data_IF_771376325586
#
_entry.id   IF_771376325586
#
_cell.length_a   1.000
_cell.length_b   1.000
_cell.length_c   1.000
_cell.angle_alpha   90.00
_cell.angle_beta   90.00
_cell.angle_gamma   90.00
#
_symmetry.space_group_name_H-M   'P 1'
#
loop_
_entity.id
_entity.type
_entity.pdbx_description
1 polymer ?
#
# COMPACT_ATOMS: atom_id res chain seq x y z
N UNK A 1 -13.93 73.03 -5.63
CA UNK A 1 -13.05 72.21 -6.41
C UNK A 1 -12.41 71.37 -6.01
N UNK A 2 -12.26 70.05 -7.06
CA UNK A 2 -12.01 69.15 -6.62
C UNK A 2 -11.76 68.28 -5.49
N UNK A 3 -13.19 67.56 -5.77
CA UNK A 3 -12.87 65.95 -4.75
C UNK A 3 -11.90 64.64 -4.85
N UNK A 4 -11.15 64.31 -3.95
CA UNK A 4 -10.14 63.50 -4.29
C UNK A 4 -10.77 61.81 -3.54
N UNK A 5 -10.86 61.25 -4.91
CA UNK A 5 -11.50 59.40 -4.77
C UNK A 5 -10.49 59.13 -4.06
N UNK A 6 -10.67 58.75 -3.16
CA UNK A 6 -9.66 57.36 -2.95
C UNK A 6 -10.19 56.24 -3.07
N UNK A 7 -9.52 55.50 -4.24
CA UNK A 7 -9.70 53.79 -4.56
C UNK A 7 -9.69 53.22 -3.98
N UNK A 8 -10.92 52.87 -4.20
CA UNK A 8 -10.90 50.68 -2.89
C UNK A 8 -10.09 49.91 -4.08
N UNK A 9 -9.41 49.31 -3.28
CA UNK A 9 -8.33 48.60 -3.96
C UNK A 9 -9.02 46.97 -3.35
N UNK A 10 -9.57 46.14 -4.18
CA UNK A 10 -10.29 45.07 -3.68
C UNK A 10 -8.53 44.20 -3.50
N UNK A 11 -8.50 43.56 -2.67
CA UNK A 11 -8.00 42.34 -2.06
C UNK A 11 -8.53 41.57 -2.79
N UNK A 12 -7.95 40.63 -3.66
CA UNK A 12 -8.27 39.49 -4.40
C UNK A 12 -7.56 38.30 -3.64
N UNK A 13 -7.96 37.72 -2.73
CA UNK A 13 -7.58 36.91 -1.72
C UNK A 13 -7.44 35.71 -3.00
N UNK A 14 -6.02 35.52 -3.43
CA UNK A 14 -5.91 34.41 -4.28
C UNK A 14 -5.46 33.03 -3.29
N UNK A 15 -6.45 32.54 -3.24
CA UNK A 15 -6.22 31.36 -2.45
C UNK A 15 -5.19 30.71 -3.78
N UNK A 16 -4.00 30.56 -3.11
CA UNK A 16 -3.12 29.87 -3.42
C UNK A 16 -2.80 28.33 -2.70
N UNK A 17 -3.76 27.54 -3.58
CA UNK A 17 -3.63 25.99 -2.80
C UNK A 17 -2.16 25.93 -2.62
N UNK A 18 -1.40 25.17 -1.81
CA UNK A 18 -0.28 24.61 -1.95
C UNK A 18 -0.68 23.57 -2.68
N UNK A 19 0.00 23.44 -4.18
CA UNK A 19 -0.03 22.21 -5.11
C UNK A 19 0.55 21.35 -4.21
N UNK A 20 0.62 20.25 -3.49
CA UNK A 20 1.33 19.12 -2.95
C UNK A 20 2.34 18.77 -4.38
N UNK A 21 3.72 19.17 -4.00
CA UNK A 21 4.60 18.88 -5.00
C UNK A 21 4.39 17.30 -5.44
N UNK A 22 3.93 16.56 -5.98
CA UNK A 22 4.15 15.40 -6.46
C UNK A 22 5.50 14.94 -6.50
N UNK A 23 6.23 14.25 -4.69
CA UNK A 23 7.68 13.87 -4.84
C UNK A 23 7.73 12.16 -5.95
N UNK A 24 7.70 12.90 -7.28
CA UNK A 24 8.33 12.02 -8.36
C UNK A 24 10.01 12.10 -8.09
N UNK A 25 9.97 11.15 -6.77
CA UNK A 25 11.38 10.87 -6.99
C UNK A 25 11.63 9.42 -8.05
N UNK A 26 12.78 9.11 -8.29
CA UNK A 26 12.80 7.86 -8.67
C UNK A 26 11.86 6.75 -8.03
N UNK A 27 10.90 6.27 -8.46
CA UNK A 27 10.00 4.60 -7.49
C UNK A 27 11.28 3.81 -7.22
N UNK A 28 11.59 3.81 -5.82
CA UNK A 28 12.39 3.04 -5.27
C UNK A 28 11.94 1.41 -5.43
N UNK A 29 12.38 0.15 -6.15
CA UNK A 29 12.31 -0.91 -6.57
C UNK A 29 11.77 -1.67 -4.66
N UNK A 30 10.49 -1.83 -4.68
CA UNK A 30 9.73 -2.28 -3.27
C UNK A 30 10.81 -3.56 -2.90
N UNK A 31 11.33 -4.35 -4.07
CA UNK A 31 12.12 -5.51 -4.02
C UNK A 31 13.37 -5.93 -2.84
N UNK A 32 13.65 -4.63 -2.89
CA UNK A 32 15.09 -3.94 -2.17
C UNK A 32 14.53 -3.70 -0.49
N UNK A 33 13.50 -3.59 -0.47
CA UNK A 33 12.71 -3.15 0.79
C UNK A 33 13.58 -4.23 1.94
N UNK A 34 14.03 -4.31 2.96
CA UNK A 34 14.50 -5.30 3.98
C UNK A 34 13.49 -5.68 4.80
N UNK A 35 12.56 -5.23 4.92
CA UNK A 35 11.23 -5.40 5.88
C UNK A 35 9.88 -4.90 4.76
N UNK A 36 9.36 -5.85 3.97
CA UNK A 36 8.24 -5.86 2.98
C UNK A 36 7.11 -6.16 3.73
N UNK A 37 7.18 -6.81 4.98
CA UNK A 37 5.85 -6.68 5.34
C UNK A 37 4.92 -6.17 6.24
N UNK A 38 6.00 -5.15 6.42
CA UNK A 38 5.73 -3.60 7.48
C UNK A 38 5.30 -3.30 6.52
N UNK A 39 5.47 -3.01 5.40
CA UNK A 39 4.80 -1.81 4.46
C UNK A 39 3.24 -1.73 4.38
N UNK A 40 2.14 -0.62 4.88
CA UNK A 40 1.07 -0.34 4.32
C UNK A 40 0.76 0.21 5.63
N UNK A 41 -0.69 -0.12 5.57
CA UNK A 41 -1.65 0.28 6.87
C UNK A 41 -2.14 -0.73 7.57
N UNK A 42 -1.52 -0.09 8.68
CA UNK A 42 -2.00 -1.20 10.34
C UNK A 42 -3.16 -0.70 11.69
N UNK A 43 -3.77 -1.16 11.00
CA UNK A 43 -5.27 -0.85 12.38
C UNK A 43 -5.23 -1.66 13.88
N UNK A 44 -5.35 -1.26 14.86
CA UNK A 44 -6.23 -1.73 16.24
C UNK A 44 -7.65 -0.60 16.42
N UNK A 45 -8.19 -1.78 16.03
CA UNK A 45 -9.43 -1.25 16.72
C UNK A 45 -9.79 -1.16 18.22
N UNK A 46 -10.37 -0.70 19.24
CA UNK A 46 -10.69 -0.78 20.42
C UNK A 46 -12.49 -1.72 20.07
N UNK A 47 -12.09 -2.37 21.17
CA UNK A 47 -13.74 -3.61 20.78
C UNK A 47 -14.42 -2.85 21.35
N UNK A 48 -14.06 -2.03 22.50
CA UNK A 48 -15.19 -1.69 23.34
C UNK A 48 -14.97 -0.44 23.68
N UNK A 49 -14.73 0.52 23.58
CA UNK A 49 -14.52 2.00 23.52
C UNK A 49 -15.33 2.58 24.91
N UNK A 50 -16.37 2.32 25.12
CA UNK A 50 -17.23 2.68 26.04
C UNK A 50 -17.12 2.39 27.83
N UNK A 51 -16.03 1.08 27.72
CA UNK A 51 -16.20 0.41 28.58
C UNK A 51 -14.58 0.16 29.16
N UNK A 52 -13.58 0.93 28.34
CA UNK A 52 -12.44 1.10 28.71
C UNK A 52 -11.96 2.47 28.90
N UNK A 53 -10.88 2.25 29.56
CA UNK A 53 -10.20 4.02 30.29
C UNK A 53 -9.57 4.53 29.05
N UNK A 54 -8.94 3.29 28.17
CA UNK A 54 -8.11 4.07 26.73
C UNK A 54 -9.08 4.89 26.17
N UNK A 55 -8.51 6.51 26.14
CA UNK A 55 -9.26 7.44 24.75
C UNK A 55 -8.87 7.17 23.61
N UNK A 56 -9.22 5.98 23.01
CA UNK A 56 -9.15 5.66 21.52
C UNK A 56 -10.14 4.96 21.18
N UNK A 57 -11.00 5.16 19.74
CA UNK A 57 -11.74 4.42 19.00
C UNK A 57 -10.91 3.97 18.21
N UNK A 58 -9.51 4.10 17.33
CA UNK A 58 -8.87 3.32 16.72
C UNK A 58 -7.62 3.90 16.40
N UNK A 59 -6.42 3.26 16.40
CA UNK A 59 -5.47 3.51 16.07
C UNK A 59 -4.82 3.00 14.35
N UNK A 60 -4.12 4.02 13.20
CA UNK A 60 -3.39 3.45 12.41
C UNK A 60 -1.91 3.88 12.67
N UNK A 61 -1.52 3.13 12.00
CA UNK A 61 -0.03 2.90 11.56
C UNK A 61 0.50 2.76 10.57
N UNK A 62 0.88 3.73 9.70
CA UNK A 62 1.61 3.69 7.92
C UNK A 62 3.06 3.28 8.06
N UNK A 63 3.75 2.29 7.17
CA UNK A 63 4.80 2.49 6.74
C UNK A 63 5.23 2.59 5.60
N UNK A 64 6.11 2.94 5.31
CA UNK A 64 6.10 3.71 3.67
C UNK A 64 7.37 2.82 2.81
N UNK A 65 7.82 2.63 2.32
CA UNK A 65 9.14 1.71 1.48
C UNK A 65 10.60 3.22 1.79
N UNK A 66 9.95 4.08 1.55
CA UNK A 66 11.04 5.57 1.50
C UNK A 66 11.58 5.98 3.08
N UNK A 67 10.73 4.73 3.90
CA UNK A 67 11.27 4.71 5.70
C UNK A 67 10.89 6.00 6.29
N UNK A 68 9.74 6.23 5.70
CA UNK A 68 8.46 6.97 6.61
C UNK A 68 7.72 6.17 7.40
N UNK A 69 6.94 7.12 8.35
CA UNK A 69 5.78 6.53 9.46
C UNK A 69 4.88 7.39 9.34
N UNK A 70 3.95 7.17 9.89
CA UNK A 70 2.93 7.73 10.40
C UNK A 70 1.98 6.98 11.46
N UNK A 71 1.29 7.97 12.15
CA UNK A 71 0.10 7.53 13.37
C UNK A 71 -0.97 8.25 13.54
N UNK A 72 -1.61 7.31 13.26
CA UNK A 72 -2.90 8.12 13.81
C UNK A 72 -3.91 7.81 14.88
N UNK A 73 -4.22 8.43 16.00
CA UNK A 73 -5.14 8.22 17.02
C UNK A 73 -6.46 8.74 16.87
N UNK A 74 -7.77 8.52 16.38
CA UNK A 74 -8.47 8.91 16.98
C UNK A 74 -8.95 8.63 18.11
N UNK A 75 -9.58 9.43 19.00
CA UNK A 75 -10.32 9.21 20.03
C UNK A 75 -11.44 9.44 20.00
N UNK A 76 -12.14 9.21 21.41
CA UNK A 76 -13.48 9.30 21.35
C UNK A 76 -14.20 10.41 21.39
N UNK A 77 -13.41 11.73 21.28
CA UNK A 77 -14.58 13.14 20.94
C UNK A 77 -14.15 12.97 19.12
N UNK A 78 -14.03 12.13 18.59
CA UNK A 78 -13.29 12.11 17.24
C UNK A 78 -12.41 13.10 16.99
N UNK A 79 -11.59 13.76 17.57
CA UNK A 79 -10.42 14.25 17.74
C UNK A 79 -9.31 13.18 17.24
N UNK A 80 -8.64 13.97 15.86
CA UNK A 80 -7.20 12.94 15.45
C UNK A 80 -5.53 13.48 16.06
N UNK A 81 -4.45 12.77 16.71
CA UNK A 81 -3.52 13.19 17.19
C UNK A 81 -2.57 12.36 15.83
N UNK A 82 -1.79 13.34 15.41
CA UNK A 82 -1.34 12.76 14.12
C UNK A 82 0.58 13.31 14.63
N UNK A 83 1.26 12.15 14.60
CA UNK A 83 2.59 11.98 14.65
C UNK A 83 3.22 11.48 13.18
N UNK A 84 4.15 11.77 12.44
CA UNK A 84 4.72 11.48 11.38
C UNK A 84 6.19 11.63 11.68
N UNK A 85 7.22 10.60 11.05
CA UNK A 85 8.94 11.29 10.90
C UNK A 85 9.06 9.42 10.42
N UNK A 86 10.76 9.39 10.41
CA UNK A 86 11.24 8.57 9.59
C UNK A 86 11.90 7.33 10.87
N UNK A 87 11.17 6.16 10.10
CA UNK A 87 11.65 4.66 11.50
C UNK A 87 13.00 3.93 10.55
N UNK A 88 13.87 3.15 11.24
CA UNK A 88 14.26 2.11 10.59
C UNK A 88 13.68 0.73 11.83
N UNK A 89 13.63 -0.05 10.90
CA UNK A 89 13.40 -1.37 11.23
C UNK A 89 14.55 -2.47 11.17
N UNK A 90 14.89 -3.51 12.03
CA UNK A 90 16.04 -4.85 12.14
C UNK A 90 15.02 -6.02 11.78
N UNK A 91 15.21 -7.02 12.04
CA UNK A 91 14.36 -8.56 12.46
C UNK A 91 13.07 -8.55 13.29
N UNK A 92 13.83 -7.38 14.53
CA UNK A 92 12.70 -7.91 15.77
C UNK A 92 12.70 -6.62 16.60
N UNK A 93 13.28 -5.50 15.61
CA UNK A 93 13.11 -3.97 16.58
C UNK A 93 12.75 -2.77 15.41
N UNK A 94 11.67 -1.55 15.54
CA UNK A 94 11.21 -1.03 15.03
C UNK A 94 12.04 0.51 15.80
N UNK A 95 12.40 1.36 15.16
CA UNK A 95 12.72 2.22 16.18
C UNK A 95 11.90 3.48 14.88
N UNK A 96 10.72 4.24 15.80
CA UNK A 96 10.38 5.75 15.42
C UNK A 96 10.82 6.83 15.74
N UNK A 97 10.78 8.22 15.00
CA UNK A 97 11.89 9.26 15.40
C UNK A 97 12.79 9.32 15.62
N UNK A 98 13.78 8.68 14.09
CA UNK A 98 15.38 8.48 14.50
C UNK A 98 15.89 9.80 14.11
N UNK A 99 15.19 11.24 13.99
CA UNK A 99 16.41 12.43 14.11
C UNK A 99 15.24 13.07 15.23
N UNK A 100 14.68 12.47 15.94
CA UNK A 100 13.94 13.41 17.03
C UNK A 100 14.96 13.42 18.18
N UNK A 101 14.30 13.74 19.28
CA UNK A 101 15.16 14.18 20.69
C UNK A 101 14.88 13.21 21.03
N UNK A 102 14.27 12.43 21.22
CA UNK A 102 13.19 10.98 21.80
C UNK A 102 12.80 10.41 21.31
N UNK A 103 13.63 9.13 20.25
CA UNK A 103 13.43 7.72 19.48
C UNK A 103 12.88 6.89 20.26
N UNK A 104 11.39 6.41 19.73
CA UNK A 104 10.74 5.37 20.26
C UNK A 104 11.12 4.25 19.89
N UNK A 105 11.66 3.28 20.35
CA UNK A 105 12.22 1.75 20.27
C UNK A 105 11.07 0.58 20.90
N UNK A 106 11.00 0.09 19.93
CA UNK A 106 9.73 -0.78 20.37
C UNK A 106 10.21 -2.57 19.84
N UNK A 107 9.85 -3.69 20.45
CA UNK A 107 10.15 -4.92 20.04
C UNK A 107 8.73 -5.23 19.26
N UNK A 108 9.24 -5.85 17.80
CA UNK A 108 8.06 -6.01 17.02
C UNK A 108 8.04 -7.89 16.38
N UNK A 109 6.89 -8.14 16.00
CA UNK A 109 7.00 -9.24 15.41
C UNK A 109 5.88 -9.40 14.12
N UNK A 110 6.05 -9.79 12.84
CA UNK A 110 4.69 -9.43 12.01
C UNK A 110 4.90 -10.85 10.78
N UNK A 111 3.68 -10.57 10.35
CA UNK A 111 4.24 -11.54 9.04
C UNK A 111 2.74 -11.09 7.90
N UNK A 112 2.86 -11.73 7.40
CA UNK A 112 1.43 -10.84 5.96
C UNK A 112 0.56 -9.88 6.24
N UNK A 113 -0.12 -10.33 7.17
CA UNK A 113 -1.20 -9.71 7.31
C UNK A 113 -1.51 -9.26 9.14
N UNK A 114 -0.35 -9.33 10.22
CA UNK A 114 -0.55 -9.39 11.31
C UNK A 114 0.84 -8.25 11.96
N UNK A 115 0.77 -7.49 12.56
CA UNK A 115 1.92 -6.73 13.16
C UNK A 115 1.40 -6.89 14.76
N UNK A 116 2.31 -7.48 15.56
CA UNK A 116 2.44 -7.23 16.84
C UNK A 116 3.97 -6.48 17.37
N UNK A 117 3.26 -4.93 18.20
CA UNK A 117 4.36 -3.84 18.78
C UNK A 117 4.27 -4.04 19.93
N UNK A 118 4.69 -3.97 21.19
CA UNK A 118 4.81 -3.78 22.34
C UNK A 118 4.04 -4.36 22.78
N UNK A 119 3.07 -5.53 22.77
CA UNK A 119 1.88 -6.13 23.47
C UNK A 119 0.57 -6.05 23.17
N UNK A 120 0.41 -5.08 21.57
CA UNK A 120 -0.48 -4.72 21.12
C UNK A 120 -0.23 -4.96 19.51
N UNK A 121 -1.55 -6.27 19.33
CA UNK A 121 -1.92 -6.64 17.48
C UNK A 121 -2.87 -5.96 16.74
N UNK A 122 -2.13 -5.25 15.57
CA UNK A 122 -2.64 -4.63 14.59
C UNK A 122 -2.78 -5.58 13.20
N UNK A 123 -4.10 -5.30 12.58
CA UNK A 123 -4.50 -5.82 11.83
C UNK A 123 -4.11 -5.17 10.36
N UNK A 124 -3.68 -5.66 9.18
CA UNK A 124 -3.58 -4.57 8.04
C UNK A 124 -4.68 -4.44 6.84
N UNK A 125 -4.71 -4.01 6.67
CA UNK A 125 -5.99 -3.31 5.66
C UNK A 125 -5.38 -3.56 4.74
N UNK A 126 -6.27 -4.16 3.69
CA UNK A 126 -6.44 -3.91 2.48
C UNK A 126 -7.98 -2.94 1.52
N UNK A 127 -7.27 -2.10 0.53
CA UNK A 127 -8.15 -1.68 -0.16
C UNK A 127 -9.19 -2.64 -0.49
N UNK A 128 -10.50 -2.55 0.04
CA UNK A 128 -11.39 -3.74 -0.57
C UNK A 128 -11.45 -3.77 -2.10
N UNK A 129 -11.06 -2.90 -2.73
CA UNK A 129 -11.32 -3.38 -4.36
C UNK A 129 -10.62 -4.30 -4.82
N UNK A 130 -9.12 -4.61 -4.74
CA UNK A 130 -8.32 -5.27 -5.00
C UNK A 130 -8.69 -7.08 -4.97
N UNK A 131 -9.07 -7.45 -4.01
CA UNK A 131 -9.20 -9.23 -3.34
C UNK A 131 -10.68 -9.59 -4.36
N UNK A 132 -10.33 -10.69 -4.57
CA UNK A 132 -11.03 -11.14 -5.72
C UNK A 132 -10.36 -11.98 -6.76
N UNK A 133 -11.05 -12.93 -7.55
CA UNK A 133 -10.69 -13.64 -8.47
C UNK A 133 -10.48 -12.71 -9.61
N UNK A 134 -9.49 -12.66 -10.63
CA UNK A 134 -9.56 -12.16 -11.76
C UNK A 134 -8.96 -13.29 -13.06
N UNK A 135 -9.70 -12.81 -14.31
CA UNK A 135 -9.14 -13.98 -14.97
C UNK A 135 -9.30 -12.86 -16.41
N UNK A 136 -7.44 -13.50 -17.08
CA UNK A 136 -7.43 -12.69 -18.23
C UNK A 136 -8.50 -12.60 -19.65
N UNK A 137 -8.49 -11.42 -19.87
CA UNK A 137 -8.72 -11.03 -21.17
C UNK A 137 -8.35 -10.81 -22.65
N UNK A 138 -6.93 -10.12 -22.08
CA UNK A 138 -6.52 -9.57 -22.80
C UNK A 138 -4.95 -10.53 -22.42
N UNK A 139 -3.80 -10.55 -23.08
CA UNK A 139 -2.46 -10.81 -23.08
C UNK A 139 -1.53 -10.69 -23.68
N UNK A 140 -0.07 -9.77 -23.35
CA UNK A 140 1.14 -9.40 -24.52
C UNK A 140 1.76 -9.48 -23.75
N UNK A 141 3.38 -9.07 -24.52
CA UNK A 141 4.52 -8.87 -23.61
C UNK A 141 5.48 -9.06 -24.99
N UNK A 142 6.84 -8.66 -24.73
CA UNK A 142 7.95 -8.39 -25.20
C UNK A 142 8.67 -9.71 -25.32
N UNK A 143 8.27 -10.92 -24.30
CA UNK A 143 8.71 -11.90 -24.42
C UNK A 143 8.03 -13.04 -25.45
N UNK A 144 8.46 -13.99 -25.94
CA UNK A 144 7.96 -15.29 -26.23
C UNK A 144 7.26 -16.37 -25.63
N UNK A 145 7.68 -15.72 -24.36
CA UNK A 145 6.71 -16.47 -23.25
C UNK A 145 5.04 -16.28 -22.83
N UNK A 146 5.05 -14.87 -23.09
CA UNK A 146 3.72 -14.01 -23.20
C UNK A 146 2.74 -14.45 -24.07
N UNK A 147 3.32 -14.55 -25.44
CA UNK A 147 3.09 -15.25 -26.61
C UNK A 147 2.20 -16.52 -26.52
N UNK A 148 2.65 -17.50 -25.94
CA UNK A 148 2.32 -18.72 -26.04
C UNK A 148 1.26 -18.68 -24.92
N UNK A 149 1.10 -17.98 -24.03
CA UNK A 149 -0.09 -17.92 -22.41
C UNK A 149 -1.30 -17.92 -23.58
N UNK A 150 -1.99 -18.59 -22.87
CA UNK A 150 -3.61 -18.54 -23.41
C UNK A 150 -4.77 -18.02 -22.09
N UNK A 151 -4.31 -18.54 -21.02
CA UNK A 151 -4.79 -17.81 -19.95
C UNK A 151 -4.53 -17.61 -18.69
N UNK A 152 -4.92 -16.48 -17.67
CA UNK A 152 -4.17 -16.21 -16.56
C UNK A 152 -5.97 -16.19 -15.77
N UNK A 153 -4.99 -16.41 -14.65
CA UNK A 153 -5.92 -16.60 -13.12
C UNK A 153 -5.03 -16.43 -12.12
N UNK A 154 -5.87 -14.83 -11.62
CA UNK A 154 -5.37 -14.47 -10.55
C UNK A 154 -6.37 -14.29 -9.30
N UNK A 155 -6.26 -14.81 -7.71
CA UNK A 155 -6.54 -14.72 -6.93
C UNK A 155 -5.66 -14.03 -5.63
N UNK A 156 -6.62 -13.05 -5.83
CA UNK A 156 -6.15 -12.21 -4.17
C UNK A 156 -6.57 -12.45 -3.03
N UNK A 157 -6.56 -12.46 -1.90
CA UNK A 157 -7.14 -12.85 -0.83
C UNK A 157 -7.59 -12.06 0.23
N UNK A 158 -7.76 -11.30 0.76
CA UNK A 158 -7.95 -10.14 2.09
C UNK A 158 -6.70 -10.25 3.30
N UNK A 159 -6.72 -11.77 3.70
CA UNK A 159 -5.62 -11.88 4.01
C UNK A 159 -3.97 -11.76 3.11
N UNK A 160 -3.69 -11.39 2.63
CA UNK A 160 -2.81 -11.27 1.88
C UNK A 160 -1.62 -12.26 1.21
N UNK A 161 -3.21 -13.26 0.52
CA UNK A 161 -2.50 -14.91 0.19
C UNK A 161 -3.04 -14.44 -1.48
N UNK A 162 -2.03 -14.82 -2.24
CA UNK A 162 -2.22 -15.26 -3.92
C UNK A 162 -2.07 -16.39 -3.91
N UNK A 163 -2.67 -16.75 -4.88
CA UNK A 163 -2.65 -18.00 -6.22
C UNK A 163 -2.51 -17.14 -7.75
N UNK A 164 -1.60 -17.93 -7.96
CA UNK A 164 -1.64 -17.33 -9.66
C UNK A 164 -1.14 -18.65 -10.44
N UNK A 165 -1.82 -18.56 -11.81
CA UNK A 165 -2.04 -19.71 -12.70
C UNK A 165 -1.94 -19.08 -13.79
N UNK A 166 -1.22 -20.29 -14.34
CA UNK A 166 -0.77 -19.68 -16.40
C UNK A 166 -0.95 -21.09 -16.68
N UNK A 167 -1.41 -20.71 -18.09
CA UNK A 167 -1.73 -21.42 -18.90
C UNK A 167 -1.09 -21.22 -20.56
N UNK A 168 -0.61 -22.39 -20.84
CA UNK A 168 0.03 -22.07 -22.10
C UNK A 168 -0.93 -22.81 -23.45
N UNK A 169 -0.51 -22.41 -24.52
CA UNK A 169 -0.93 -22.90 -25.73
C UNK A 169 -0.50 -24.79 -25.96
N UNK A 170 0.79 -25.23 -25.32
CA UNK A 170 1.61 -26.49 -25.63
C UNK A 170 0.62 -27.09 -24.59
N UNK A 171 0.14 -26.78 -23.19
CA UNK A 171 -0.63 -27.76 -23.10
C UNK A 171 0.29 -27.27 -21.06
N UNK A 172 0.81 -26.45 -21.09
CA UNK A 172 1.95 -26.26 -19.82
C UNK A 172 1.40 -25.41 -19.23
N UNK A 173 1.19 -25.38 -17.76
CA UNK A 173 0.36 -24.83 -16.91
C UNK A 173 1.52 -24.83 -15.71
N UNK A 174 1.43 -23.43 -15.24
CA UNK A 174 2.09 -22.66 -14.13
C UNK A 174 1.66 -22.55 -12.94
N UNK A 175 1.95 -22.95 -11.65
CA UNK A 175 0.86 -22.13 -10.65
C UNK A 175 2.54 -21.54 -9.44
N UNK A 176 1.57 -20.44 -8.99
CA UNK A 176 2.31 -19.80 -8.08
C UNK A 176 1.73 -19.75 -6.75
N UNK A 177 1.59 -19.99 -5.43
CA UNK A 177 1.04 -19.34 -4.55
C UNK A 177 2.44 -18.71 -3.25
N UNK A 178 1.60 -18.14 -2.86
CA UNK A 178 2.45 -16.98 -1.76
C UNK A 178 1.56 -15.83 -0.73
N UNK A 179 2.38 -14.78 -1.22
CA UNK A 179 1.97 -13.86 0.04
C UNK A 179 2.25 -12.21 -0.80
N UNK A 180 1.45 -11.51 -1.23
CA UNK A 180 1.73 -10.26 -1.67
C UNK A 180 1.63 -8.86 -0.57
N UNK A 181 2.44 -7.89 -1.73
CA UNK A 181 2.35 -6.52 -0.76
C UNK A 181 2.86 -5.70 -1.17
N UNK A 182 1.82 -4.44 -1.20
CA UNK A 182 2.08 -3.12 -2.00
C UNK A 182 2.18 -1.91 -1.20
N UNK A 183 2.43 -1.06 -2.13
CA UNK A 183 3.05 0.51 -1.70
C UNK A 183 2.49 1.21 -3.59
N UNK A 184 1.80 2.19 -3.68
CA UNK A 184 1.33 3.11 -4.65
C UNK A 184 0.43 1.73 -6.02
N UNK A 185 1.00 1.53 -6.61
CA UNK A 185 0.73 1.00 -8.19
C UNK A 185 1.19 -0.13 -7.91
N UNK A 186 2.74 -0.26 -7.37
CA UNK A 186 3.53 -1.94 -6.87
C UNK A 186 2.32 -3.07 -6.23
N UNK A 187 2.50 -4.22 -7.54
CA UNK A 187 2.02 -5.28 -6.58
C UNK A 187 3.20 -6.57 -6.29
N UNK A 188 3.81 -6.61 -5.36
CA UNK A 188 4.87 -7.93 -5.35
C UNK A 188 4.08 -8.49 -5.20
N UNK A 189 4.63 -10.13 -5.30
CA UNK A 189 4.18 -11.74 -5.62
C UNK A 189 5.43 -12.12 -5.07
N UNK A 190 5.47 -12.73 -3.93
CA UNK A 190 6.49 -13.15 -3.28
C UNK A 190 5.99 -14.68 -2.84
N UNK A 191 6.71 -16.08 -3.56
CA UNK A 191 6.76 -17.41 -3.50
C UNK A 191 7.80 -17.62 -3.02
N UNK A 192 8.02 -19.25 -2.95
CA UNK A 192 8.88 -19.67 -2.66
C UNK A 192 10.05 -19.68 -3.31
N UNK A 193 10.17 -19.95 -4.24
CA UNK A 193 11.52 -19.55 -5.52
C UNK A 193 11.53 -18.49 -5.99
N UNK A 194 10.63 -17.08 -5.52
CA UNK A 194 10.80 -15.70 -5.92
C UNK A 194 10.16 -14.89 -6.00
N UNK A 195 10.08 -14.23 -6.33
CA UNK A 195 9.27 -12.67 -6.24
C UNK A 195 8.84 -12.15 -7.66
N UNK A 196 7.98 -11.38 -7.69
CA UNK A 196 7.14 -10.78 -8.99
C UNK A 196 7.44 -9.55 -8.38
N UNK A 197 7.96 -8.13 -9.51
CA UNK A 197 7.25 -6.46 -9.20
C UNK A 197 6.08 -6.79 -10.06
N UNK A 198 5.09 -6.17 -9.57
CA UNK A 198 4.19 -5.69 -11.16
C UNK A 198 3.55 -4.33 -10.72
N UNK A 199 3.37 -3.71 -11.80
CA UNK A 199 2.68 -2.39 -11.77
C UNK A 199 1.26 -2.50 -11.88
N UNK A 200 0.18 -2.33 -10.85
CA UNK A 200 -1.13 -2.88 -11.19
C UNK A 200 -2.02 -1.16 -11.50
N UNK A 201 -3.18 -0.95 -12.35
CA UNK A 201 -4.17 -0.69 -12.08
C UNK A 201 -5.86 -1.09 -11.90
N UNK A 202 -6.88 -0.68 -10.98
CA UNK A 202 -7.78 -0.78 -11.37
C UNK A 202 -8.70 0.06 -11.60
N UNK A 203 -9.99 -0.41 -12.23
CA UNK A 203 -11.16 0.30 -12.52
C UNK A 203 -12.23 -0.86 -12.40
N UNK A 204 -13.05 -0.44 -11.77
CA UNK A 204 -13.90 -1.44 -11.03
C UNK A 204 -13.99 -2.57 -11.31
N UNK A 205 -14.53 -3.83 -11.91
CA UNK A 205 -13.86 -5.00 -12.46
C UNK A 205 -12.89 -5.30 -13.27
N UNK A 206 -12.34 -4.46 -13.22
CA UNK A 206 -10.74 -4.33 -14.62
C UNK A 206 -9.57 -4.25 -13.74
N UNK A 207 -8.90 -4.91 -13.38
CA UNK A 207 -7.32 -4.99 -13.32
C UNK A 207 -6.43 -5.62 -14.63
N UNK A 208 -5.59 -4.19 -14.66
CA UNK A 208 -4.27 -4.43 -15.48
C UNK A 208 -2.86 -4.69 -14.96
N UNK A 209 -2.11 -5.40 -15.00
CA UNK A 209 -0.97 -5.75 -14.63
C UNK A 209 -0.06 -5.24 -15.59
N UNK A 210 1.07 -4.81 -15.43
CA UNK A 210 2.22 -4.85 -16.23
C UNK A 210 3.83 -4.73 -15.27
N UNK A 211 4.17 -6.04 -15.91
CA UNK A 211 5.30 -6.72 -15.31
C UNK A 211 6.23 -6.05 -15.83
N UNK A 212 7.57 -5.85 -14.89
CA UNK A 212 8.50 -5.19 -15.16
C UNK A 212 9.55 -5.70 -16.68
N UNK A 213 9.88 -4.72 -17.33
CA UNK A 213 10.62 -5.02 -18.28
C UNK A 213 10.10 -5.40 -19.28
N UNK A 214 8.63 -5.05 -19.44
CA UNK A 214 7.67 -5.53 -19.60
C UNK A 214 7.46 -7.12 -21.04
N UNK A 215 7.97 -7.79 -19.74
CA UNK A 215 7.97 -9.42 -20.33
C UNK A 215 6.46 -9.76 -20.20
N UNK A 216 5.56 -9.00 -19.28
CA UNK A 216 3.81 -9.70 -20.19
C UNK A 216 2.93 -8.07 -19.37
N UNK A 217 1.86 -8.08 -20.46
CA UNK A 217 0.81 -6.88 -19.69
C UNK A 217 -0.14 -8.05 -19.76
N UNK A 218 -1.28 -7.80 -18.70
CA UNK A 218 -2.04 -8.66 -18.46
C UNK A 218 -3.51 -7.88 -18.52
N UNK A 219 -4.14 -8.08 -19.28
CA UNK A 219 -5.86 -7.10 -18.81
C UNK A 219 -6.62 -8.19 -18.13
N UNK A 220 -7.08 -8.26 -17.14
CA UNK A 220 -7.75 -9.32 -16.42
C UNK A 220 -9.56 -8.33 -16.01
N UNK A 221 -10.25 -9.41 -16.08
CA UNK A 221 -12.08 -9.18 -15.78
C UNK A 221 -11.85 -9.93 -14.08
N UNK A 222 -12.61 -9.26 -13.57
CA UNK A 222 -12.88 -9.74 -11.68
C UNK A 222 -14.34 -10.90 -12.28
N UNK A 223 -13.92 -12.45 -11.56
CA UNK A 223 -14.95 -13.55 -11.99
C UNK A 223 -15.97 -13.06 -10.94
N UNK A 224 -17.10 -13.31 -11.34
CA UNK A 224 -18.34 -12.95 -10.40
C UNK A 224 -19.07 -14.44 -9.83
#
# INVERSE_FOLDING_TARGET
MKWITVIFACIALAVTGQAFGSMNGPLKDLTQFDQPFLLGDWYLLNPAPNETEENFLAIKLNFESDYTFAIDIQKKDYSVDHWEGMFTANSDTIILGLNSDDPQVYEYKSNHNLLFLNGVTFTKALPNALAGMWSSTSLSGQDSYADKLTEVLLILQPDFVFLFKASGSDGNETTHQGVYYMEGEHLVLLYEDGEQDTRYTLQQDQLTLDMEGGSMYAVLNRVR
#
